data_IF_060773796869
#
_entry.id   IF_060773796869
#
_cell.length_a   1.000
_cell.length_b   1.000
_cell.length_c   1.000
_cell.angle_alpha   90.00
_cell.angle_beta   90.00
_cell.angle_gamma   90.00
#
_symmetry.space_group_name_H-M   'P 1'
#
loop_
_entity.id
_entity.type
_entity.pdbx_description
1 polymer ?
#
# COMPACT_ATOMS: atom_id res chain seq x y z
N UNK A 1 -0.58 -7.58 13.71
CA UNK A 1 -0.60 -7.92 12.00
C UNK A 1 -1.95 -7.73 11.27
N UNK A 2 -1.48 -6.14 11.08
CA UNK A 2 -3.00 -5.48 10.11
C UNK A 2 -3.07 -6.20 8.75
N UNK A 3 -4.15 -6.70 8.26
CA UNK A 3 -4.85 -6.91 6.85
C UNK A 3 -5.26 -5.53 6.05
N UNK A 4 -4.77 -5.21 4.68
CA UNK A 4 -4.95 -4.46 4.25
C UNK A 4 -5.39 -4.71 3.04
N UNK A 5 -6.21 -3.66 2.24
CA UNK A 5 -6.96 -3.87 0.69
C UNK A 5 -6.90 -2.49 0.00
N UNK A 6 -6.01 -2.42 -1.02
CA UNK A 6 -6.30 -0.80 -1.65
C UNK A 6 -7.09 -1.53 -2.80
N UNK A 7 -8.04 -0.73 -2.94
CA UNK A 7 -9.18 -0.81 -4.02
C UNK A 7 -8.72 0.02 -5.37
N UNK A 8 -8.57 -1.05 -6.17
CA UNK A 8 -7.60 -0.10 -7.47
C UNK A 8 -9.08 0.25 -8.74
N UNK A 9 -8.17 0.26 -9.69
CA UNK A 9 -9.06 0.80 -10.88
C UNK A 9 -9.47 -0.70 -12.14
N UNK A 10 -8.01 -1.73 -11.44
CA UNK A 10 -7.64 -2.72 -12.15
C UNK A 10 -8.27 -3.79 -10.67
N UNK A 11 -8.94 -3.68 -10.27
CA UNK A 11 -9.51 -4.88 -8.94
C UNK A 11 -8.35 -4.35 -7.82
N UNK A 12 -8.99 -5.11 -6.52
CA UNK A 12 -8.59 -5.25 -5.47
C UNK A 12 -7.03 -6.35 -5.01
N UNK A 13 -6.45 -5.67 -4.27
CA UNK A 13 -4.82 -5.81 -3.76
C UNK A 13 -4.57 -6.02 -2.41
N UNK A 14 -5.31 -7.45 -1.52
CA UNK A 14 -5.16 -7.69 -0.42
C UNK A 14 -3.66 -8.05 -0.11
N UNK A 15 -2.94 -7.20 1.24
CA UNK A 15 -1.46 -7.73 2.00
C UNK A 15 -1.44 -7.49 3.02
N UNK A 16 -0.85 -8.30 3.71
CA UNK A 16 -0.70 -8.31 5.68
C UNK A 16 0.64 -7.22 5.72
N UNK A 17 0.57 -6.60 6.45
CA UNK A 17 1.98 -5.53 7.46
C UNK A 17 2.23 -6.70 8.14
N UNK A 18 3.81 -7.08 8.79
CA UNK A 18 4.81 -7.41 9.32
C UNK A 18 5.15 -6.72 10.31
N UNK A 19 4.44 -6.07 10.91
CA UNK A 19 4.37 -4.80 12.15
C UNK A 19 5.44 -5.26 13.46
N UNK A 20 5.67 -6.81 13.65
CA UNK A 20 6.74 -7.25 14.31
C UNK A 20 8.32 -7.25 13.72
N UNK A 21 8.40 -6.74 12.41
CA UNK A 21 9.58 -7.48 11.70
C UNK A 21 9.86 -5.45 11.57
N UNK A 22 8.62 -4.69 11.12
CA UNK A 22 9.31 -2.99 10.82
C UNK A 22 7.66 -2.16 11.47
N UNK A 23 8.19 -2.46 12.29
CA UNK A 23 7.43 -1.33 13.06
C UNK A 23 6.86 -0.35 12.74
N UNK A 24 7.62 0.77 12.67
CA UNK A 24 7.54 2.14 12.38
C UNK A 24 7.36 2.35 10.73
N UNK A 25 7.74 1.46 9.57
CA UNK A 25 7.06 1.74 8.22
C UNK A 25 5.58 1.24 8.40
N UNK A 26 5.26 0.25 9.17
CA UNK A 26 3.93 -0.42 8.96
C UNK A 26 2.75 0.67 9.55
N UNK A 27 3.38 1.34 10.76
CA UNK A 27 2.66 2.98 11.57
C UNK A 27 2.48 3.82 10.46
N UNK A 28 3.81 4.26 10.06
CA UNK A 28 4.01 5.24 8.62
C UNK A 28 2.68 4.65 8.22
N UNK A 29 2.40 4.07 7.33
CA UNK A 29 1.85 3.44 5.99
C UNK A 29 0.21 3.65 6.27
N UNK A 30 -0.11 2.60 7.52
CA UNK A 30 -1.24 2.88 8.36
C UNK A 30 -1.77 4.13 8.50
N UNK A 31 -1.01 5.02 9.07
CA UNK A 31 -1.67 6.54 9.25
C UNK A 31 -1.94 6.89 8.22
N UNK A 32 -0.71 7.17 7.26
CA UNK A 32 -1.55 7.36 5.56
C UNK A 32 -3.03 7.22 5.26
N UNK A 33 -2.81 5.72 5.23
CA UNK A 33 -3.71 5.13 4.87
C UNK A 33 -5.46 5.58 5.51
N UNK A 34 -5.20 5.82 6.84
CA UNK A 34 -6.30 6.37 7.84
C UNK A 34 -6.39 7.64 7.43
N UNK A 35 -5.56 8.21 7.07
CA UNK A 35 -6.05 9.71 6.52
C UNK A 35 -6.12 10.26 5.00
N UNK A 36 -6.23 8.69 4.53
CA UNK A 36 -7.34 8.81 3.09
C UNK A 36 -5.71 9.42 1.89
N UNK A 37 -4.91 9.34 2.28
CA UNK A 37 -3.48 10.20 1.46
C UNK A 37 -3.34 9.17 -0.06
N UNK A 38 -3.80 8.05 0.22
CA UNK A 38 -3.37 7.02 -1.30
C UNK A 38 -4.07 7.48 -2.19
N UNK A 39 -5.59 7.98 -1.56
CA UNK A 39 -7.19 7.69 -2.38
C UNK A 39 -6.90 8.52 -3.88
N UNK A 40 -7.19 7.85 -4.42
CA UNK A 40 -7.16 8.79 -6.00
C UNK A 40 -5.45 8.66 -6.43
N UNK A 41 -5.07 8.53 -5.78
CA UNK A 41 -3.09 8.34 -6.65
C UNK A 41 -3.23 7.04 -7.46
N UNK A 42 -2.50 7.05 -8.31
CA UNK A 42 -1.75 6.57 -9.37
C UNK A 42 -0.78 5.49 -9.11
N UNK A 43 -0.39 4.59 -9.79
CA UNK A 43 0.86 3.67 -9.80
C UNK A 43 1.25 4.74 -11.26
N UNK A 44 2.42 5.65 -10.51
CA UNK A 44 2.90 6.29 -11.53
C UNK A 44 4.21 5.77 -12.05
N UNK A 45 4.99 4.34 -11.87
CA UNK A 45 6.10 3.86 -12.57
C UNK A 45 5.45 1.89 -12.62
N UNK A 46 5.56 1.38 -13.60
CA UNK A 46 5.47 0.47 -13.81
C UNK A 46 6.69 0.10 -14.33
N UNK A 47 7.26 -1.71 -14.36
CA UNK A 47 8.21 -2.09 -14.87
C UNK A 47 7.90 -3.62 -14.93
N UNK A 48 7.97 -4.40 -16.46
CA UNK A 48 7.52 -5.29 -16.59
C UNK A 48 8.65 -6.26 -15.89
N UNK A 49 7.84 -7.47 -15.42
CA UNK A 49 8.87 -8.46 -14.85
C UNK A 49 9.91 -8.16 -13.64
N UNK A 50 9.87 -6.95 -13.04
CA UNK A 50 10.55 -6.03 -11.93
C UNK A 50 9.10 -5.57 -11.02
N UNK A 51 9.03 -4.39 -10.99
CA UNK A 51 7.73 -3.70 -10.02
C UNK A 51 6.13 -2.85 -10.54
N UNK A 52 5.81 -2.76 -9.60
CA UNK A 52 4.64 -1.45 -10.05
C UNK A 52 5.18 -0.13 -8.36
N UNK A 53 4.61 1.00 -8.45
CA UNK A 53 5.23 1.99 -7.65
C UNK A 53 4.40 2.82 -7.34
N UNK A 54 3.96 3.42 -6.61
CA UNK A 54 2.65 4.37 -6.59
C UNK A 54 2.87 4.66 -4.61
N UNK A 55 1.90 5.72 -4.59
CA UNK A 55 1.40 6.17 -3.04
C UNK A 55 2.63 7.73 -3.60
#
# INVERSE_FOLDING_TARGET
MANVILETTQGSIEFKLFEDIAPKTCENFTTHLKNGYYNGIIFHRIIEEFMIQGG
#
